data_IF_939010231602
#
_entry.id   IF_939010231602
#
_cell.length_a   1.000
_cell.length_b   1.000
_cell.length_c   1.000
_cell.angle_alpha   90.00
_cell.angle_beta   90.00
_cell.angle_gamma   90.00
#
_symmetry.space_group_name_H-M   'P 1'
#
loop_
_entity.id
_entity.type
_entity.pdbx_description
1 polymer ?
#
# COMPACT_ATOMS: atom_id res chain seq x y z
N UNK A 1 -24.41 33.64 -45.44
CA UNK A 1 -24.87 32.48 -45.75
C UNK A 1 -23.49 31.72 -46.03
N UNK A 2 -22.90 30.78 -45.26
CA UNK A 2 -21.86 29.95 -45.30
C UNK A 2 -22.42 28.95 -44.95
N UNK A 3 -22.58 27.89 -46.54
CA UNK A 3 -22.71 26.96 -46.91
C UNK A 3 -23.65 25.94 -46.14
N UNK A 4 -24.95 25.70 -45.90
CA UNK A 4 -25.46 24.68 -45.53
C UNK A 4 -25.53 23.42 -46.03
N UNK A 5 -24.50 23.12 -46.44
CA UNK A 5 -24.64 21.34 -46.79
C UNK A 5 -23.77 20.32 -46.37
N UNK A 6 -24.55 19.41 -45.75
CA UNK A 6 -24.24 18.25 -44.89
C UNK A 6 -22.90 17.61 -44.36
N UNK A 7 -22.19 18.71 -43.95
CA UNK A 7 -21.22 18.48 -42.65
C UNK A 7 -21.27 19.13 -41.62
N UNK A 8 -22.39 20.52 -40.89
CA UNK A 8 -22.00 21.35 -40.05
C UNK A 8 -22.08 20.72 -38.55
N UNK A 9 -20.69 20.92 -37.92
CA UNK A 9 -20.36 20.58 -36.41
C UNK A 9 -21.42 22.14 -36.06
N UNK A 10 -21.97 22.11 -34.71
CA UNK A 10 -22.57 23.05 -34.17
C UNK A 10 -21.56 23.15 -32.33
N UNK A 11 -21.52 23.88 -32.09
CA UNK A 11 -21.07 24.07 -30.57
C UNK A 11 -21.94 24.96 -29.56
N UNK A 12 -22.27 24.46 -28.44
CA UNK A 12 -23.09 25.09 -27.48
C UNK A 12 -22.34 25.12 -26.22
N UNK A 13 -21.78 26.44 -25.73
CA UNK A 13 -21.57 26.72 -24.66
C UNK A 13 -22.71 27.15 -22.94
N UNK A 14 -22.57 26.70 -21.90
CA UNK A 14 -23.97 26.68 -21.46
C UNK A 14 -23.27 28.37 -19.95
N UNK A 15 -23.48 29.20 -20.32
CA UNK A 15 -22.75 29.61 -19.12
C UNK A 15 -23.25 29.84 -17.51
N UNK A 16 -24.02 29.17 -17.46
CA UNK A 16 -24.74 28.53 -16.05
C UNK A 16 -24.19 27.49 -15.28
N UNK A 17 -23.50 26.29 -16.09
CA UNK A 17 -22.17 25.24 -15.62
C UNK A 17 -21.03 25.23 -16.30
N UNK A 18 -20.85 26.39 -17.53
CA UNK A 18 -19.53 26.42 -18.20
C UNK A 18 -19.10 25.14 -19.32
N UNK A 19 -20.51 24.40 -19.17
CA UNK A 19 -20.01 22.94 -20.19
C UNK A 19 -19.86 23.84 -21.46
N UNK A 20 -19.34 22.84 -22.53
CA UNK A 20 -19.07 23.03 -24.08
C UNK A 20 -19.52 21.42 -24.55
N UNK A 21 -20.46 21.37 -25.43
CA UNK A 21 -20.90 20.82 -26.19
C UNK A 21 -20.86 21.01 -27.61
N UNK A 22 -20.55 19.62 -27.94
CA UNK A 22 -20.31 19.62 -29.74
C UNK A 22 -21.53 18.62 -30.26
N UNK A 23 -21.97 18.79 -31.49
CA UNK A 23 -23.19 17.71 -31.72
C UNK A 23 -23.13 18.28 -33.37
N UNK A 24 -23.37 17.00 -34.75
CA UNK A 24 -23.46 16.95 -35.78
C UNK A 24 -24.77 16.87 -35.91
N UNK A 25 -25.24 17.25 -37.74
CA UNK A 25 -26.53 17.07 -38.01
C UNK A 25 -26.30 15.56 -38.69
N UNK A 26 -27.28 15.33 -38.52
CA UNK A 26 -27.16 13.23 -39.11
C UNK A 26 -27.52 13.41 -40.32
N UNK A 27 -27.98 14.56 -41.20
CA UNK A 27 -28.37 14.64 -42.66
C UNK A 27 -29.96 14.55 -42.67
N UNK A 28 -30.84 14.84 -41.66
CA UNK A 28 -32.51 14.54 -41.42
C UNK A 28 -32.99 14.86 -40.57
N UNK A 29 -32.51 16.67 -40.90
CA UNK A 29 -32.58 17.14 -39.20
C UNK A 29 -32.65 17.13 -38.14
N UNK A 30 -32.27 15.99 -37.75
CA UNK A 30 -31.78 15.50 -36.72
C UNK A 30 -30.62 15.65 -36.07
N UNK A 31 -29.78 15.93 -34.84
CA UNK A 31 -28.88 16.45 -34.14
C UNK A 31 -28.29 15.24 -32.93
N UNK A 32 -27.23 14.56 -33.26
CA UNK A 32 -26.65 13.48 -32.05
C UNK A 32 -25.29 14.37 -31.51
N UNK A 33 -25.25 14.23 -30.11
CA UNK A 33 -24.19 14.80 -29.31
C UNK A 33 -22.95 13.93 -29.72
N UNK A 34 -21.94 14.54 -29.67
CA UNK A 34 -20.55 14.28 -30.53
C UNK A 34 -20.06 14.48 -28.82
N UNK A 35 -19.25 12.78 -28.79
CA UNK A 35 -18.10 12.70 -27.36
C UNK A 35 -16.75 13.05 -28.09
N UNK A 36 -16.28 14.24 -28.29
CA UNK A 36 -15.11 14.60 -28.69
C UNK A 36 -13.91 13.77 -27.81
N UNK A 37 -12.77 13.15 -28.60
CA UNK A 37 -11.80 12.48 -28.07
C UNK A 37 -10.89 14.20 -27.27
N UNK A 38 -10.90 14.39 -26.87
CA UNK A 38 -9.59 15.14 -26.26
C UNK A 38 -8.23 14.73 -26.13
N UNK A 39 -7.22 15.05 -26.59
CA UNK A 39 -5.72 14.94 -26.82
C UNK A 39 -5.55 15.89 -25.22
N UNK A 40 -4.81 14.83 -24.29
CA UNK A 40 -4.69 15.89 -23.26
C UNK A 40 -3.98 16.70 -23.27
N UNK A 41 -2.63 16.78 -24.01
CA UNK A 41 -1.80 18.41 -24.54
C UNK A 41 -2.52 18.98 -25.11
N UNK A 42 -3.33 19.44 -24.81
CA UNK A 42 -4.35 20.32 -25.58
C UNK A 42 -4.97 21.18 -24.41
N UNK A 43 -4.69 20.34 -22.95
CA UNK A 43 -5.01 20.78 -21.71
C UNK A 43 -4.10 21.69 -20.95
N UNK A 44 -4.41 23.40 -21.04
CA UNK A 44 -3.46 23.99 -20.40
C UNK A 44 -3.25 23.31 -18.90
N UNK A 45 -2.16 23.32 -18.42
CA UNK A 45 -1.98 22.91 -17.02
C UNK A 45 -1.05 24.33 -16.29
N UNK A 46 -1.67 24.37 -14.97
CA UNK A 46 -0.65 25.50 -14.13
C UNK A 46 -0.96 24.81 -12.54
N UNK A 47 -0.40 25.73 -11.80
CA UNK A 47 0.14 25.35 -10.35
C UNK A 47 -0.82 24.53 -9.74
N UNK A 48 -2.10 25.13 -10.17
CA UNK A 48 -3.32 24.68 -9.45
C UNK A 48 -4.63 23.46 -9.78
N UNK A 49 -4.21 23.41 -11.44
CA UNK A 49 -4.86 22.67 -12.42
C UNK A 49 -3.70 21.72 -13.20
N UNK A 50 -3.38 20.35 -12.29
CA UNK A 50 -2.30 19.36 -13.32
C UNK A 50 -3.26 17.92 -13.59
N UNK A 51 -2.97 17.43 -14.58
CA UNK A 51 -3.15 16.34 -14.66
C UNK A 51 -2.03 15.10 -14.23
N UNK A 52 -2.70 13.84 -13.47
CA UNK A 52 -1.96 13.05 -12.57
C UNK A 52 -1.20 12.10 -13.87
N UNK A 53 -0.03 11.76 -13.84
CA UNK A 53 0.30 11.02 -14.84
C UNK A 53 0.71 10.05 -14.25
N UNK A 54 0.87 8.84 -15.43
CA UNK A 54 1.12 7.71 -14.63
C UNK A 54 2.14 7.18 -13.90
N UNK A 55 3.40 8.15 -13.71
CA UNK A 55 4.70 7.86 -13.00
C UNK A 55 4.11 8.81 -11.71
N UNK A 56 3.63 9.73 -11.54
CA UNK A 56 2.73 10.65 -10.27
C UNK A 56 2.06 9.23 -9.87
N UNK A 57 1.23 8.55 -10.17
CA UNK A 57 0.56 7.62 -9.59
C UNK A 57 1.18 6.31 -9.15
N UNK A 58 1.97 6.03 -10.25
CA UNK A 58 2.67 4.68 -9.74
C UNK A 58 3.67 4.72 -8.11
N UNK A 59 4.42 6.24 -8.38
CA UNK A 59 4.94 6.97 -7.19
C UNK A 59 4.11 7.06 -5.64
N UNK A 60 3.23 7.54 -5.71
CA UNK A 60 2.27 7.82 -5.04
C UNK A 60 1.62 5.97 -4.04
N UNK A 61 1.05 5.55 -5.22
CA UNK A 61 0.70 3.89 -4.95
C UNK A 61 2.15 3.38 -4.16
N UNK A 62 3.42 3.52 -4.71
CA UNK A 62 4.91 2.94 -4.32
C UNK A 62 4.82 3.54 -2.64
N UNK A 63 4.12 4.45 -2.12
CA UNK A 63 4.27 4.89 -0.93
C UNK A 63 3.50 4.18 0.10
N UNK A 64 3.27 3.23 0.17
CA UNK A 64 2.39 1.60 0.70
C UNK A 64 3.57 1.32 1.45
N UNK A 65 4.09 2.03 2.27
CA UNK A 65 5.65 1.07 2.75
C UNK A 65 5.26 0.34 4.24
N UNK A 66 4.41 0.11 4.33
CA UNK A 66 3.97 -0.38 5.98
C UNK A 66 3.23 -2.15 5.59
N UNK A 67 4.03 -2.86 5.48
CA UNK A 67 3.24 -4.66 5.96
C UNK A 67 3.43 -5.21 6.98
N UNK A 68 2.30 -6.25 7.16
CA UNK A 68 1.77 -7.31 8.25
C UNK A 68 2.08 -8.21 7.67
N UNK A 69 2.27 -9.14 9.11
CA UNK A 69 3.20 -10.85 8.97
C UNK A 69 2.21 -11.07 10.72
N UNK A 70 1.84 -12.34 9.99
CA UNK A 70 2.13 -13.13 11.39
C UNK A 70 3.02 -14.35 11.81
N UNK A 71 3.89 -14.13 12.76
CA UNK A 71 5.20 -14.43 13.41
C UNK A 71 4.70 -15.59 14.39
N UNK A 72 5.20 -16.74 13.96
CA UNK A 72 5.13 -17.87 15.26
C UNK A 72 6.87 -18.23 15.48
N UNK A 73 7.16 -17.82 16.84
CA UNK A 73 8.75 -17.77 17.45
C UNK A 73 8.40 -19.21 18.53
N UNK A 74 8.90 -20.03 18.20
CA UNK A 74 8.79 -21.16 19.03
C UNK A 74 9.90 -21.08 19.66
N UNK A 75 9.54 -22.17 20.78
CA UNK A 75 10.96 -22.24 21.84
C UNK A 75 12.18 -23.01 21.43
N UNK A 76 11.35 -23.70 20.35
CA UNK A 76 12.79 -24.80 19.75
C UNK A 76 13.29 -23.82 18.97
N UNK A 77 14.91 -23.84 18.68
CA UNK A 77 15.50 -23.44 17.77
C UNK A 77 16.18 -22.07 17.89
N UNK A 78 16.32 -21.21 19.46
CA UNK A 78 17.48 -20.70 19.67
C UNK A 78 18.63 -21.35 20.05
N UNK A 79 19.59 -20.38 19.16
CA UNK A 79 20.97 -21.00 19.83
C UNK A 79 21.69 -20.31 20.72
N UNK A 80 22.99 -20.45 21.55
CA UNK A 80 23.25 -20.12 22.88
C UNK A 80 23.21 -20.92 23.93
N UNK A 81 24.42 -21.59 24.48
CA UNK A 81 24.37 -22.26 25.28
C UNK A 81 23.87 -21.13 26.86
N UNK A 82 24.39 -20.16 26.92
CA UNK A 82 24.32 -18.91 27.66
C UNK A 82 24.29 -17.53 26.74
N UNK A 83 23.32 -16.55 27.76
CA UNK A 83 23.20 -15.38 26.75
C UNK A 83 24.67 -14.97 26.14
N UNK A 84 24.49 -13.49 25.01
CA UNK A 84 22.66 -13.58 24.27
C UNK A 84 22.54 -15.05 23.36
N UNK A 85 21.34 -15.08 23.43
CA UNK A 85 20.54 -16.14 22.47
C UNK A 85 19.82 -15.78 21.15
N UNK A 86 19.77 -16.30 20.09
CA UNK A 86 19.22 -15.90 18.81
C UNK A 86 18.27 -16.79 18.27
N UNK A 87 17.08 -16.75 17.51
CA UNK A 87 16.58 -17.59 16.53
C UNK A 87 16.15 -16.53 15.32
N UNK A 88 16.55 -17.60 14.33
CA UNK A 88 15.53 -17.05 13.14
C UNK A 88 14.37 -17.66 12.48
N UNK A 89 13.72 -16.68 12.07
CA UNK A 89 12.25 -17.40 11.81
C UNK A 89 12.02 -17.26 10.29
N UNK A 90 11.55 -18.23 9.59
CA UNK A 90 11.34 -17.77 7.75
C UNK A 90 9.92 -16.86 8.39
N UNK A 91 10.00 -15.72 7.05
CA UNK A 91 9.02 -15.36 6.85
C UNK A 91 8.46 -14.55 5.51
N UNK A 92 8.14 -15.22 4.73
CA UNK A 92 8.01 -14.44 3.02
C UNK A 92 8.09 -13.38 2.98
N UNK A 93 8.65 -12.46 2.14
CA UNK A 93 8.36 -11.53 1.82
C UNK A 93 8.52 -9.96 2.93
N UNK A 94 9.82 -10.54 3.56
CA UNK A 94 10.72 -9.73 4.28
C UNK A 94 11.79 -9.45 3.06
N UNK A 95 12.30 -8.03 3.33
CA UNK A 95 13.58 -7.65 3.05
C UNK A 95 14.61 -6.89 3.83
N UNK A 96 15.89 -6.94 3.53
CA UNK A 96 16.57 -6.75 4.66
C UNK A 96 16.45 -4.79 5.05
N UNK A 97 15.64 -4.08 4.37
CA UNK A 97 15.44 -2.89 4.36
C UNK A 97 14.44 -2.28 5.10
N UNK A 98 13.68 -3.33 5.71
CA UNK A 98 12.48 -3.29 6.24
C UNK A 98 12.91 -3.11 7.54
N UNK A 99 11.89 -2.02 8.43
CA UNK A 99 12.02 -1.91 10.01
C UNK A 99 10.99 -2.77 10.60
N UNK A 100 11.38 -3.69 11.60
CA UNK A 100 10.46 -4.25 12.53
C UNK A 100 9.95 -3.75 13.53
N UNK A 101 8.50 -3.99 13.54
CA UNK A 101 7.64 -3.42 14.59
C UNK A 101 6.72 -4.71 14.99
N UNK A 102 7.07 -5.32 16.40
CA UNK A 102 6.37 -6.04 16.60
C UNK A 102 5.61 -6.29 18.37
N UNK A 103 4.22 -6.60 18.19
CA UNK A 103 3.93 -6.98 18.76
C UNK A 103 3.06 -8.44 19.40
N UNK A 104 2.82 -8.47 20.69
CA UNK A 104 2.28 -9.98 20.78
C UNK A 104 0.70 -10.52 20.95
N UNK A 105 0.68 -11.45 20.18
CA UNK A 105 -0.76 -11.89 19.81
C UNK A 105 -0.98 -12.94 20.99
N UNK A 106 -1.75 -12.13 22.51
CA UNK A 106 -1.85 -13.17 23.53
C UNK A 106 -3.00 -14.08 23.23
N UNK A 107 -2.94 -15.20 24.36
CA UNK A 107 -4.41 -15.67 24.23
C UNK A 107 -5.36 -15.08 25.02
N UNK A 108 -6.40 -15.90 24.95
CA UNK A 108 -7.72 -15.65 25.64
C UNK A 108 -7.92 -16.16 26.88
N UNK A 109 -7.13 -17.23 27.40
CA UNK A 109 -6.90 -17.69 27.74
C UNK A 109 -5.96 -16.63 29.25
N UNK A 110 -6.07 -16.27 30.46
CA UNK A 110 -5.69 -15.35 31.39
C UNK A 110 -3.90 -15.91 31.78
N UNK A 111 -4.42 -17.49 32.09
CA UNK A 111 -2.59 -18.16 32.41
C UNK A 111 -1.91 -18.02 31.90
N UNK A 112 -2.26 -18.48 29.99
CA UNK A 112 -1.92 -18.73 29.10
C UNK A 112 -0.95 -17.05 29.00
N UNK A 113 -1.87 -16.31 28.85
CA UNK A 113 -1.54 -14.86 27.97
C UNK A 113 -0.34 -14.33 29.32
N UNK A 114 -0.55 -14.78 30.44
CA UNK A 114 0.93 -14.09 31.21
C UNK A 114 2.32 -14.41 30.69
N UNK A 115 2.05 -16.04 30.92
CA UNK A 115 3.79 -16.83 30.39
C UNK A 115 3.97 -16.19 29.09
N UNK A 116 2.94 -16.40 28.11
CA UNK A 116 3.23 -15.13 26.38
C UNK A 116 4.08 -13.78 26.88
N UNK A 117 3.10 -13.45 27.78
CA UNK A 117 3.59 -11.68 28.16
C UNK A 117 5.90 -11.77 28.61
N UNK A 118 5.15 -13.14 29.56
CA UNK A 118 6.95 -12.86 30.24
C UNK A 118 7.96 -13.58 28.92
N UNK A 119 7.58 -14.34 28.77
CA UNK A 119 8.05 -15.01 27.32
C UNK A 119 8.63 -13.99 26.23
N UNK A 120 7.69 -13.42 25.69
CA UNK A 120 7.68 -11.90 25.09
C UNK A 120 8.40 -11.11 25.17
N UNK A 121 8.56 -10.91 26.60
CA UNK A 121 9.71 -9.65 27.07
C UNK A 121 11.14 -10.19 26.92
N UNK A 122 11.36 -11.04 26.69
CA UNK A 122 13.24 -11.47 26.71
C UNK A 122 12.95 -11.05 24.98
N UNK A 123 12.18 -11.07 24.41
CA UNK A 123 12.80 -10.37 22.92
C UNK A 123 13.19 -9.12 23.09
N UNK A 124 14.53 -8.83 22.93
CA UNK A 124 15.24 -7.77 23.17
C UNK A 124 15.44 -6.76 21.63
N UNK A 125 15.42 -7.42 20.64
CA UNK A 125 16.01 -7.18 19.36
C UNK A 125 15.02 -8.12 18.13
N UNK A 126 14.87 -7.41 17.11
CA UNK A 126 14.35 -8.03 15.98
C UNK A 126 15.24 -7.52 14.72
N UNK A 127 15.43 -8.31 13.66
CA UNK A 127 16.31 -7.11 12.51
C UNK A 127 15.79 -8.29 11.54
N UNK A 128 15.29 -7.75 10.30
CA UNK A 128 15.08 -8.44 8.99
C UNK A 128 15.97 -8.71 7.67
N UNK A 129 16.01 -10.05 7.30
CA UNK A 129 16.93 -9.93 5.81
C UNK A 129 15.97 -11.14 5.07
N UNK A 130 16.16 -11.54 3.71
CA UNK A 130 15.53 -11.41 3.00
C UNK A 130 14.85 -12.55 3.24
N UNK A 131 13.56 -13.02 3.43
CA UNK A 131 12.54 -14.00 3.60
C UNK A 131 12.78 -14.20 4.82
N UNK A 132 13.51 -13.47 6.45
CA UNK A 132 13.67 -14.35 7.53
C UNK A 132 13.77 -12.75 8.20
N UNK A 133 13.27 -13.12 9.65
CA UNK A 133 13.37 -12.43 10.52
C UNK A 133 14.26 -13.17 11.75
N UNK A 134 15.46 -12.35 12.09
CA UNK A 134 16.22 -12.71 13.76
C UNK A 134 15.72 -12.52 14.62
N UNK A 135 15.27 -12.99 15.96
CA UNK A 135 15.41 -12.37 16.77
C UNK A 135 16.31 -12.64 17.46
N UNK A 136 16.81 -11.37 19.07
CA UNK A 136 18.01 -11.50 19.96
C UNK A 136 17.09 -11.38 21.64
N UNK A 137 17.64 -12.32 21.83
CA UNK A 137 17.37 -12.11 23.54
C UNK A 137 18.52 -11.83 24.36
N UNK A 138 19.13 -10.78 25.19
CA UNK A 138 20.22 -10.08 25.79
C UNK A 138 20.65 -10.81 27.00
N UNK A 139 19.47 -11.84 27.90
CA UNK A 139 19.41 -12.43 29.36
C UNK A 139 18.68 -13.63 29.33
N UNK A 140 17.70 -13.47 29.08
CA UNK A 140 16.83 -15.37 28.56
C UNK A 140 16.13 -15.26 27.31
N UNK A 141 15.86 -16.53 27.36
CA UNK A 141 14.87 -16.93 26.14
C UNK A 141 13.71 -17.28 26.24
N UNK A 142 12.73 -17.05 25.52
CA UNK A 142 11.58 -17.83 25.83
C UNK A 142 11.13 -18.90 26.26
N UNK A 143 10.48 -19.14 26.97
CA UNK A 143 10.30 -20.82 27.76
C UNK A 143 8.65 -21.22 27.22
N UNK A 144 7.86 -20.29 26.72
CA UNK A 144 6.59 -20.87 25.89
C UNK A 144 6.64 -20.57 24.65
N UNK A 145 5.84 -20.76 23.67
CA UNK A 145 5.84 -20.50 22.21
C UNK A 145 4.87 -19.07 22.13
N UNK A 146 5.21 -17.72 21.51
CA UNK A 146 4.85 -16.66 21.46
C UNK A 146 4.41 -16.62 19.78
N UNK A 147 3.03 -16.09 19.60
CA UNK A 147 2.56 -15.67 18.56
C UNK A 147 3.13 -14.02 18.34
N UNK A 148 3.50 -13.38 17.18
CA UNK A 148 3.58 -11.54 17.45
C UNK A 148 2.80 -11.53 15.61
N UNK A 149 2.33 -10.35 15.90
CA UNK A 149 1.77 -9.41 14.98
C UNK A 149 3.02 -8.69 14.18
N UNK A 150 3.34 -8.60 13.31
CA UNK A 150 4.81 -8.46 12.79
C UNK A 150 4.51 -7.30 11.40
N UNK A 151 4.47 -5.76 12.01
CA UNK A 151 4.56 -5.06 11.12
C UNK A 151 5.89 -4.46 10.26
N UNK A 152 6.28 -4.30 9.37
CA UNK A 152 7.26 -3.93 8.85
C UNK A 152 6.96 -2.45 8.27
N UNK A 153 8.02 -1.37 8.15
CA UNK A 153 8.26 -0.10 7.53
C UNK A 153 9.33 -0.13 6.68
N UNK A 154 9.36 0.41 5.31
CA UNK A 154 10.55 0.95 4.37
C UNK A 154 10.92 1.92 4.94
#
# INVERSE_FOLDING_TARGET
PENQNENDLWYKTNSTDNSFEVWKNNGDNTYSQMNPEVNPNYIKQDSTHRLVTDTERSAWNGKTNRYQFDVAVPTSGWTGETAPYTQTVNVSGLTAAMRPIMDLVQSDDVSTAQSQLDAYSCINRATTADGSLTLMCYYDKPDVDVNAHLEVII
#
